data_IF_818840965829
#
_entry.id   IF_818840965829
#
_cell.length_a   1.000
_cell.length_b   1.000
_cell.length_c   1.000
_cell.angle_alpha   90.00
_cell.angle_beta   90.00
_cell.angle_gamma   90.00
#
_symmetry.space_group_name_H-M   'P 1'
#
loop_
_entity.id
_entity.type
_entity.pdbx_description
1 polymer ?
#
# COMPACT_ATOMS: atom_id res chain seq x y z
N UNK A 1 -24.99 -14.82 -21.99
CA UNK A 1 -24.39 -13.72 -22.15
C UNK A 1 -23.08 -13.92 -22.25
N UNK A 2 -22.18 -13.92 -22.74
CA UNK A 2 -20.98 -13.21 -23.21
C UNK A 2 -19.97 -12.64 -22.00
N UNK A 3 -18.93 -13.11 -20.97
CA UNK A 3 -18.68 -12.41 -20.10
C UNK A 3 -17.38 -10.99 -20.93
N UNK A 4 -17.30 -11.26 -22.26
CA UNK A 4 -16.36 -10.30 -22.78
C UNK A 4 -16.83 -9.85 -23.81
N UNK A 5 -17.26 -8.89 -24.42
CA UNK A 5 -17.09 -8.27 -25.87
C UNK A 5 -16.30 -7.37 -26.62
N UNK A 6 -16.15 -7.81 -27.39
CA UNK A 6 -15.12 -6.63 -28.35
C UNK A 6 -15.72 -5.58 -29.38
N UNK A 7 -15.97 -4.56 -29.18
CA UNK A 7 -15.76 -3.59 -30.20
C UNK A 7 -15.49 -3.18 -30.78
N UNK A 8 -15.10 -3.66 -32.03
CA UNK A 8 -14.02 -3.62 -33.07
C UNK A 8 -14.09 -2.06 -34.11
N UNK A 9 -14.99 -1.76 -33.72
CA UNK A 9 -15.38 0.19 -34.32
C UNK A 9 -14.83 0.98 -33.57
N UNK A 10 -14.69 0.73 -32.06
CA UNK A 10 -14.04 1.85 -31.51
C UNK A 10 -12.92 1.23 -30.18
N UNK A 11 -12.49 0.01 -30.78
CA UNK A 11 -11.38 -0.60 -30.40
C UNK A 11 -11.38 -0.95 -28.98
N UNK A 12 -12.09 -1.61 -28.30
CA UNK A 12 -12.52 -2.10 -26.76
C UNK A 12 -13.03 -3.05 -26.46
N UNK A 13 -12.49 -3.95 -25.39
CA UNK A 13 -13.57 -4.85 -25.12
C UNK A 13 -14.25 -4.25 -23.60
N UNK A 14 -15.87 -5.23 -23.60
CA UNK A 14 -16.77 -4.93 -22.52
C UNK A 14 -16.34 -5.99 -22.17
N UNK A 15 -16.13 -5.83 -20.38
CA UNK A 15 -15.83 -6.76 -19.75
C UNK A 15 -17.53 -6.47 -18.49
N UNK A 16 -18.21 -7.67 -18.84
CA UNK A 16 -19.70 -7.19 -17.78
C UNK A 16 -19.41 -7.46 -16.56
N UNK A 17 -20.12 -6.49 -15.78
CA UNK A 17 -19.98 -6.91 -14.55
C UNK A 17 -21.49 -7.76 -13.56
N UNK A 18 -21.33 -8.80 -13.19
CA UNK A 18 -22.66 -9.37 -12.55
C UNK A 18 -23.50 -8.35 -11.54
N UNK A 19 -22.79 -7.67 -10.84
CA UNK A 19 -23.14 -6.46 -9.58
C UNK A 19 -23.22 -5.31 -10.01
N UNK A 20 -24.16 -4.86 -8.89
CA UNK A 20 -24.11 -3.53 -9.07
C UNK A 20 -22.64 -2.47 -9.25
N UNK A 21 -22.73 -1.35 -9.70
CA UNK A 21 -21.37 -0.54 -9.91
C UNK A 21 -21.21 0.10 -8.62
N UNK A 22 -19.85 0.07 -7.93
CA UNK A 22 -19.41 0.83 -6.49
C UNK A 22 -18.52 2.06 -6.73
N UNK A 23 -19.08 2.98 -6.91
CA UNK A 23 -18.60 4.06 -7.49
C UNK A 23 -17.37 4.60 -6.61
N UNK A 24 -17.31 4.11 -5.05
CA UNK A 24 -16.21 4.25 -4.25
C UNK A 24 -15.36 3.64 -4.11
N UNK A 25 -15.24 2.46 -5.03
CA UNK A 25 -14.31 1.19 -5.74
C UNK A 25 -13.55 1.49 -6.50
N UNK A 26 -11.91 1.05 -6.75
CA UNK A 26 -11.30 1.25 -7.94
C UNK A 26 -11.87 -0.23 -8.64
N UNK A 27 -12.11 0.05 -9.77
CA UNK A 27 -12.26 -1.15 -10.81
C UNK A 27 -11.01 -1.94 -11.11
N UNK A 28 -10.81 -3.16 -10.92
CA UNK A 28 -9.80 -4.00 -11.72
C UNK A 28 -10.33 -5.38 -12.41
N UNK A 29 -9.71 -5.49 -13.59
CA UNK A 29 -9.33 -6.80 -14.38
C UNK A 29 -8.14 -7.69 -14.05
N UNK A 30 -8.35 -8.74 -13.98
CA UNK A 30 -7.24 -9.48 -13.35
C UNK A 30 -7.07 -10.82 -14.95
N UNK A 31 -6.00 -10.81 -15.59
CA UNK A 31 -6.12 -11.60 -16.80
C UNK A 31 -5.72 -13.48 -15.64
N UNK A 32 -5.82 -14.20 -15.86
CA UNK A 32 -5.63 -15.91 -15.09
C UNK A 32 -4.59 -16.70 -15.92
N UNK A 33 -5.02 -16.52 -17.17
CA UNK A 33 -3.95 -17.17 -17.79
C UNK A 33 -2.99 -16.76 -18.91
N UNK A 34 -1.95 -17.70 -19.51
CA UNK A 34 -1.09 -17.43 -20.27
C UNK A 34 -1.17 -17.52 -21.76
N UNK A 35 -2.33 -17.96 -22.47
CA UNK A 35 -2.34 -18.57 -23.55
C UNK A 35 -3.38 -17.70 -24.40
N UNK A 36 -2.82 -16.34 -25.16
CA UNK A 36 -3.65 -16.02 -26.31
C UNK A 36 -2.20 -15.99 -27.70
N UNK A 37 -2.47 -16.94 -28.42
CA UNK A 37 -1.43 -16.93 -29.51
C UNK A 37 -1.37 -15.37 -30.11
N UNK A 38 -0.01 -14.69 -29.75
CA UNK A 38 0.19 -13.24 -30.32
C UNK A 38 -0.38 -12.29 -29.71
N UNK A 39 -1.08 -12.29 -28.15
CA UNK A 39 -1.19 -11.43 -27.86
C UNK A 39 -0.01 -11.67 -26.05
N UNK A 40 0.77 -10.87 -26.42
CA UNK A 40 1.45 -10.67 -24.61
C UNK A 40 0.56 -10.23 -23.50
N UNK A 41 -0.73 -11.55 -23.52
CA UNK A 41 -0.94 -11.01 -21.69
C UNK A 41 -0.57 -11.72 -21.08
N UNK A 42 0.64 -11.82 -20.43
CA UNK A 42 0.89 -12.59 -19.37
C UNK A 42 0.03 -12.84 -18.10
N UNK A 43 -0.14 -14.24 -17.30
CA UNK A 43 -0.50 -14.25 -16.21
C UNK A 43 -0.73 -13.07 -15.12
N UNK A 44 -1.52 -12.78 -14.25
CA UNK A 44 -1.63 -11.73 -13.32
C UNK A 44 -1.71 -10.72 -13.85
N UNK A 45 -1.47 -10.15 -15.05
CA UNK A 45 -2.14 -8.83 -15.28
C UNK A 45 -3.34 -8.31 -14.75
N UNK A 46 -3.04 -7.14 -14.30
CA UNK A 46 -3.93 -6.31 -14.20
C UNK A 46 -4.32 -5.03 -15.36
N UNK A 47 -5.18 -4.92 -14.82
CA UNK A 47 -6.03 -3.40 -15.51
C UNK A 47 -6.97 -3.21 -15.14
N UNK A 48 -7.12 -1.42 -14.85
CA UNK A 48 -7.99 -0.67 -14.52
C UNK A 48 -8.96 -0.02 -15.07
N UNK A 49 -9.35 -0.67 -15.67
CA UNK A 49 -10.43 -0.12 -16.82
C UNK A 49 -11.53 0.94 -15.87
N UNK A 50 -11.89 1.84 -17.28
CA UNK A 50 -13.18 2.58 -17.23
C UNK A 50 -14.35 1.88 -16.56
N UNK A 51 -15.42 2.20 -15.51
CA UNK A 51 -16.89 1.40 -16.10
C UNK A 51 -18.07 2.64 -16.62
N UNK A 52 -18.71 1.40 -17.40
CA UNK A 52 -19.61 2.52 -18.09
C UNK A 52 -21.03 1.45 -17.46
N UNK A 53 -21.49 2.82 -17.23
CA UNK A 53 -23.50 2.11 -16.67
C UNK A 53 -24.52 2.45 -17.25
N UNK A 54 -24.40 3.50 -18.61
CA UNK A 54 -24.71 4.10 -19.34
C UNK A 54 -25.63 3.65 -20.73
N UNK A 55 -25.15 2.41 -20.99
CA UNK A 55 -25.00 1.73 -22.07
C UNK A 55 -25.12 0.63 -21.58
N UNK A 56 -26.71 0.08 -21.45
CA UNK A 56 -27.38 -1.18 -21.07
C UNK A 56 -26.86 -1.82 -19.73
N UNK A 57 -26.52 -3.28 -19.68
CA UNK A 57 -25.64 -3.85 -18.45
C UNK A 57 -24.26 -3.20 -18.34
N UNK A 58 -24.26 -3.06 -16.90
CA UNK A 58 -22.83 -2.53 -16.68
C UNK A 58 -21.31 -2.88 -16.96
N UNK A 59 -20.72 -2.13 -17.62
CA UNK A 59 -19.39 -3.37 -18.23
C UNK A 59 -18.23 -2.22 -17.48
N UNK A 60 -17.01 -3.03 -17.24
CA UNK A 60 -15.42 -2.35 -17.43
C UNK A 60 -15.23 -2.32 -19.02
N UNK A 61 -14.81 -1.16 -19.13
CA UNK A 61 -14.38 -0.52 -20.72
C UNK A 61 -12.74 -0.94 -20.87
N UNK A 62 -12.24 -1.61 -21.80
CA UNK A 62 -10.47 -1.87 -21.84
C UNK A 62 -10.53 -1.45 -23.32
N UNK A 63 -9.78 -0.38 -23.14
CA UNK A 63 -8.94 0.51 -24.54
C UNK A 63 -7.83 -0.46 -24.74
N UNK A 64 -7.98 -0.56 -26.79
CA UNK A 64 -6.81 -1.41 -26.98
C UNK A 64 -6.26 -2.35 -26.88
N UNK A 65 -7.70 -3.71 -26.58
CA UNK A 65 -7.57 -5.15 -26.21
C UNK A 65 -8.62 -5.59 -26.64
N UNK A 66 -8.73 -6.86 -27.82
CA UNK A 66 -9.77 -7.66 -27.74
C UNK A 66 -9.57 -8.77 -26.39
N UNK A 67 -10.18 -8.89 -25.58
CA UNK A 67 -10.13 -10.05 -24.67
C UNK A 67 -11.02 -11.52 -24.80
N UNK A 68 -11.57 -11.40 -26.08
CA UNK A 68 -12.18 -12.40 -25.97
C UNK A 68 -11.89 -13.82 -26.36
N UNK A 69 -10.58 -13.24 -26.68
CA UNK A 69 -9.70 -15.07 -26.99
C UNK A 69 -9.57 -15.31 -25.58
N UNK A 70 -9.51 -14.89 -24.40
CA UNK A 70 -9.25 -15.16 -23.20
C UNK A 70 -10.59 -14.81 -21.91
N UNK A 71 -11.44 -14.78 -22.70
CA UNK A 71 -12.72 -14.36 -21.90
C UNK A 71 -12.97 -15.30 -20.39
N UNK A 72 -12.22 -16.54 -20.59
CA UNK A 72 -12.30 -17.78 -19.32
C UNK A 72 -11.72 -16.96 -18.48
N UNK A 73 -10.47 -16.64 -18.94
CA UNK A 73 -9.33 -16.06 -17.99
C UNK A 73 -9.42 -15.11 -17.56
N UNK A 74 -10.52 -13.69 -17.78
CA UNK A 74 -10.96 -12.58 -17.83
C UNK A 74 -11.37 -12.73 -15.71
N UNK A 75 -11.04 -12.11 -14.65
CA UNK A 75 -11.58 -11.93 -13.59
C UNK A 75 -11.59 -10.19 -13.58
N UNK A 76 -12.99 -9.88 -13.18
CA UNK A 76 -13.57 -8.77 -12.88
C UNK A 76 -14.09 -8.49 -11.65
N UNK A 77 -13.42 -7.11 -11.29
CA UNK A 77 -13.53 -7.01 -9.41
C UNK A 77 -13.52 -5.57 -9.02
N UNK A 78 -13.41 -5.30 -7.74
CA UNK A 78 -13.11 -4.33 -7.29
C UNK A 78 -11.88 -4.22 -6.36
N UNK A 79 -10.78 -3.37 -6.49
CA UNK A 79 -9.25 -3.83 -5.49
C UNK A 79 -9.47 -3.34 -4.45
N UNK A 80 -8.92 -3.91 -3.67
CA UNK A 80 -8.91 -4.01 -2.08
C UNK A 80 -7.55 -4.01 -1.34
N UNK A 81 -7.10 -3.29 -0.18
CA UNK A 81 -5.72 -3.51 -0.10
C UNK A 81 -5.78 -3.96 1.57
N UNK A 82 -5.10 -4.85 1.65
CA UNK A 82 -4.72 -5.57 3.07
C UNK A 82 -4.09 -4.57 3.37
N UNK A 83 -4.49 -3.90 4.99
CA UNK A 83 -3.50 -2.95 5.91
C UNK A 83 -3.38 -3.47 7.09
N UNK A 84 -2.90 -4.14 7.72
CA UNK A 84 -2.42 -4.55 9.37
C UNK A 84 -1.70 -4.11 9.77
N UNK A 85 -1.91 -3.13 11.09
CA UNK A 85 -1.04 -2.82 11.84
C UNK A 85 -0.93 -3.75 13.03
N UNK A 86 0.85 -4.09 13.11
CA UNK A 86 0.39 -5.49 14.29
C UNK A 86 0.87 -4.67 15.72
N UNK A 87 -0.20 -5.10 16.46
CA UNK A 87 -0.26 -4.35 17.85
C UNK A 87 0.96 -4.88 18.62
N UNK A 88 1.49 -3.74 19.37
CA UNK A 88 2.89 -4.17 20.42
C UNK A 88 2.62 -5.59 21.09
N UNK A 89 3.78 -6.01 20.78
CA UNK A 89 4.34 -7.58 21.30
C UNK A 89 4.64 -6.91 22.72
N UNK A 90 4.53 -7.65 23.68
CA UNK A 90 4.89 -8.32 25.25
C UNK A 90 5.35 -9.33 25.52
N UNK A 91 6.06 -9.13 26.91
CA UNK A 91 6.32 -10.76 27.34
C UNK A 91 5.51 -11.33 28.01
N UNK A 92 5.41 -12.64 27.94
CA UNK A 92 4.13 -13.67 28.28
C UNK A 92 5.12 -14.04 29.59
N UNK A 93 4.31 -13.81 30.49
CA UNK A 93 4.38 -14.68 32.47
C UNK A 93 4.20 -15.82 32.11
N UNK A 94 3.34 -16.77 31.37
CA UNK A 94 3.05 -17.85 31.23
C UNK A 94 2.51 -18.07 30.42
N UNK A 95 2.29 -19.94 30.31
CA UNK A 95 2.32 -20.65 28.75
C UNK A 95 1.24 -20.64 28.15
N UNK A 96 0.14 -20.17 28.87
CA UNK A 96 -0.90 -20.17 28.05
C UNK A 96 -1.26 -18.80 27.55
N UNK A 97 -0.16 -17.86 27.60
CA UNK A 97 -0.05 -16.44 26.99
C UNK A 97 -1.45 -14.99 27.96
N UNK A 98 -1.89 -15.75 29.11
CA UNK A 98 -3.60 -14.63 29.30
C UNK A 98 -2.45 -13.63 30.28
N UNK A 99 -1.38 -13.65 30.95
CA UNK A 99 -0.69 -12.58 31.42
C UNK A 99 0.51 -12.47 30.75
N UNK A 100 0.29 -10.89 30.52
CA UNK A 100 1.36 -10.58 29.73
C UNK A 100 2.08 -9.13 30.84
N UNK A 101 3.57 -8.99 30.29
CA UNK A 101 4.19 -7.89 31.43
C UNK A 101 4.73 -7.20 30.68
N UNK A 102 3.73 -5.24 30.63
CA UNK A 102 3.63 -3.97 29.87
C UNK A 102 4.82 -3.80 30.52
N UNK A 103 5.80 -3.95 31.85
CA UNK A 103 6.33 -2.98 31.50
C UNK A 103 7.94 -3.59 31.35
N UNK A 104 8.65 -5.05 31.25
CA UNK A 104 9.02 -5.38 30.90
C UNK A 104 9.90 -5.02 29.20
N UNK A 105 11.37 -4.39 28.99
CA UNK A 105 11.31 -3.97 28.13
C UNK A 105 12.15 -5.18 26.88
N UNK A 106 11.63 -5.71 26.36
CA UNK A 106 11.33 -6.82 24.93
C UNK A 106 12.02 -6.10 24.24
N UNK A 107 13.17 -6.48 23.77
CA UNK A 107 13.88 -6.26 22.32
C UNK A 107 13.58 -7.46 21.20
N UNK A 108 12.95 -6.97 19.94
CA UNK A 108 12.48 -8.04 19.37
C UNK A 108 13.69 -7.91 18.41
N UNK A 109 14.70 -9.00 18.20
CA UNK A 109 15.72 -8.84 17.34
C UNK A 109 15.10 -9.72 15.76
N UNK A 110 13.85 -10.30 15.83
CA UNK A 110 12.92 -10.71 14.50
C UNK A 110 11.71 -11.09 14.70
N UNK A 111 10.85 -10.97 13.86
CA UNK A 111 9.80 -11.58 13.80
C UNK A 111 9.50 -13.01 12.37
N UNK A 112 8.97 -13.83 13.17
CA UNK A 112 8.42 -14.90 11.72
C UNK A 112 7.08 -14.78 11.25
N UNK A 113 6.84 -14.75 10.22
CA UNK A 113 5.64 -14.93 9.58
C UNK A 113 5.25 -15.85 9.40
N UNK A 114 4.22 -17.39 9.40
CA UNK A 114 4.17 -17.95 8.51
C UNK A 114 2.89 -18.06 7.73
N UNK A 115 2.81 -18.54 6.73
CA UNK A 115 2.03 -17.81 5.42
C UNK A 115 1.74 -18.92 4.59
N UNK A 116 -0.01 -19.03 4.62
CA UNK A 116 -0.36 -20.08 3.58
C UNK A 116 -0.60 -19.58 2.14
N UNK A 117 -1.40 -20.03 0.94
CA UNK A 117 -1.45 -19.25 0.19
C UNK A 117 -1.57 -17.94 -0.34
N UNK A 118 -0.37 -17.54 -0.37
CA UNK A 118 0.09 -16.26 -0.48
C UNK A 118 1.05 -15.19 -2.26
N UNK A 119 0.93 -14.51 -2.13
CA UNK A 119 1.42 -13.81 -2.94
C UNK A 119 2.56 -12.95 -2.74
N UNK A 120 2.15 -11.61 -3.27
CA UNK A 120 2.91 -10.32 -2.60
C UNK A 120 2.77 -10.25 -1.48
N UNK A 121 3.61 -9.69 -0.36
CA UNK A 121 3.39 -9.06 0.83
C UNK A 121 4.60 -8.20 1.24
N UNK A 122 3.98 -6.83 1.43
CA UNK A 122 5.00 -5.76 2.08
C UNK A 122 4.97 -5.54 3.30
N UNK A 123 6.09 -5.24 3.60
CA UNK A 123 6.24 -5.17 5.29
C UNK A 123 6.80 -3.69 5.36
N UNK A 124 6.29 -2.81 6.21
CA UNK A 124 6.77 -1.85 6.62
C UNK A 124 7.01 -1.49 8.02
N UNK A 125 8.52 -0.76 8.53
CA UNK A 125 8.49 -0.49 9.65
C UNK A 125 8.34 1.06 9.88
N UNK A 126 7.78 1.30 10.96
CA UNK A 126 8.30 3.06 11.60
C UNK A 126 8.30 2.77 13.33
N UNK A 127 9.33 3.60 13.32
CA UNK A 127 10.12 3.99 14.66
C UNK A 127 9.10 4.78 15.32
N UNK A 128 8.43 4.38 16.43
CA UNK A 128 7.62 5.22 17.35
C UNK A 128 8.97 6.09 17.94
N UNK A 129 8.37 7.47 18.30
CA UNK A 129 9.16 8.70 19.03
C UNK A 129 10.49 8.81 18.71
N UNK A 130 10.94 8.58 17.63
CA UNK A 130 11.77 8.96 16.44
C UNK A 130 11.23 9.99 15.60
N UNK A 131 10.91 11.39 15.29
CA UNK A 131 10.98 12.05 14.62
C UNK A 131 11.89 12.21 13.57
N UNK A 132 11.83 12.01 12.45
CA UNK A 132 12.76 12.14 11.63
C UNK A 132 12.55 13.42 10.19
N UNK A 133 14.36 14.08 10.54
CA UNK A 133 14.21 15.92 9.06
C UNK A 133 13.17 16.63 10.15
N UNK A 134 12.95 16.73 11.42
CA UNK A 134 12.23 17.92 12.03
C UNK A 134 12.56 18.99 11.63
N UNK A 135 12.56 19.57 11.84
CA UNK A 135 12.31 21.21 11.59
C UNK A 135 11.27 22.61 12.17
N UNK A 136 11.82 23.03 12.85
CA UNK A 136 10.52 24.28 13.46
C UNK A 136 10.79 24.90 13.08
N UNK A 137 9.59 25.84 13.11
CA UNK A 137 9.58 27.56 12.41
C UNK A 137 8.52 28.33 13.08
N UNK A 138 8.77 29.78 13.01
CA UNK A 138 7.54 30.31 13.85
C UNK A 138 6.74 31.19 12.46
N UNK A 139 5.79 31.26 12.45
CA UNK A 139 4.85 32.27 11.54
C UNK A 139 5.29 33.41 11.64
N UNK A 140 5.04 33.97 10.69
CA UNK A 140 5.18 35.59 10.63
C UNK A 140 3.86 36.38 9.97
N UNK A 141 2.80 35.73 9.84
CA UNK A 141 1.53 35.86 9.15
C UNK A 141 1.68 36.05 7.96
N UNK A 142 2.89 36.06 7.33
CA UNK A 142 2.81 36.91 5.71
C UNK A 142 3.41 35.45 4.63
N UNK A 143 4.46 34.54 5.44
CA UNK A 143 5.43 33.73 4.99
C UNK A 143 4.58 32.49 4.79
N UNK A 144 4.17 32.05 3.57
CA UNK A 144 3.62 30.75 3.52
C UNK A 144 4.62 29.66 2.69
N UNK A 145 6.21 30.03 2.28
CA UNK A 145 6.69 28.85 1.87
C UNK A 145 7.88 29.02 3.11
N UNK A 146 8.45 27.67 3.39
CA UNK A 146 9.15 27.03 4.10
C UNK A 146 10.10 26.15 3.52
N UNK A 147 11.19 26.11 3.22
CA UNK A 147 12.38 25.56 3.44
C UNK A 147 12.97 24.39 4.31
N UNK A 148 12.85 23.38 4.18
CA UNK A 148 12.55 22.21 5.50
C UNK A 148 13.95 21.43 5.18
N UNK A 149 14.34 21.35 3.67
CA UNK A 149 15.11 20.11 3.74
C UNK A 149 16.69 20.20 4.04
N UNK A 150 17.62 19.65 4.47
CA UNK A 150 18.85 19.34 4.53
C UNK A 150 19.20 18.64 3.19
N UNK A 151 20.33 18.12 2.38
CA UNK A 151 20.43 18.03 1.12
C UNK A 151 20.63 16.90 0.95
N UNK A 152 20.69 15.69 2.43
CA UNK A 152 20.71 14.29 1.98
C UNK A 152 19.56 13.89 2.56
N UNK A 153 18.45 13.93 1.75
CA UNK A 153 17.21 13.69 1.89
C UNK A 153 16.83 13.22 0.44
N UNK A 154 17.10 13.21 -0.53
CA UNK A 154 17.34 12.88 -2.19
C UNK A 154 15.35 12.38 -2.18
N UNK A 155 14.94 11.13 -1.37
CA UNK A 155 14.09 10.83 -2.13
C UNK A 155 12.97 10.82 -0.59
N UNK A 156 11.93 11.90 -0.96
CA UNK A 156 10.87 11.72 -0.16
C UNK A 156 9.43 12.09 -0.48
N UNK A 157 9.11 10.98 -0.11
CA UNK A 157 7.46 10.39 -0.73
C UNK A 157 6.64 11.39 0.28
N UNK A 158 6.23 12.76 -0.97
CA UNK A 158 5.06 13.60 0.16
C UNK A 158 4.34 13.25 1.03
N UNK A 159 3.64 11.95 0.50
CA UNK A 159 2.46 11.91 1.62
C UNK A 159 3.21 11.36 3.15
N UNK A 160 4.24 11.31 3.36
CA UNK A 160 5.27 11.17 5.11
C UNK A 160 5.30 12.41 5.05
N UNK A 161 5.34 13.73 4.81
CA UNK A 161 5.68 15.01 5.06
C UNK A 161 4.45 15.16 6.11
N UNK A 162 4.44 15.09 7.25
CA UNK A 162 3.78 15.61 7.87
C UNK A 162 4.12 17.41 8.72
N UNK A 163 2.97 17.84 9.19
CA UNK A 163 3.37 19.71 9.98
C UNK A 163 1.74 19.52 10.80
N UNK A 164 2.61 20.31 11.86
CA UNK A 164 2.22 20.60 12.63
C UNK A 164 1.71 22.24 12.92
N UNK A 165 1.08 22.74 13.58
CA UNK A 165 0.68 24.13 13.85
C UNK A 165 0.10 24.22 15.23
N UNK A 166 1.42 24.74 15.90
CA UNK A 166 0.69 24.67 17.48
C UNK A 166 0.66 23.43 18.16
N UNK A 167 1.20 22.45 17.92
CA UNK A 167 0.81 20.62 17.95
C UNK A 167 -0.40 20.31 17.40
N UNK A 168 -0.77 21.11 16.40
CA UNK A 168 -2.40 20.26 15.48
C UNK A 168 -1.79 19.98 13.96
N UNK A 169 -1.85 18.78 13.65
CA UNK A 169 -1.37 18.48 12.13
C UNK A 169 -2.32 19.16 11.58
N UNK A 170 -1.96 19.54 10.59
CA UNK A 170 -2.72 20.25 9.33
C UNK A 170 -2.28 19.50 7.99
N UNK A 171 -3.39 18.91 7.16
CA UNK A 171 -2.89 19.14 5.66
C UNK A 171 -3.38 20.31 4.85
N UNK A 172 -3.32 21.82 5.45
CA UNK A 172 -3.22 22.82 4.46
C UNK A 172 -2.31 23.21 4.11
N UNK A 173 -1.22 22.39 3.27
CA UNK A 173 -0.07 22.47 2.63
C UNK A 173 0.03 21.68 1.39
N UNK A 174 1.42 21.93 0.65
CA UNK A 174 1.53 21.26 -0.58
C UNK A 174 3.65 21.07 -0.50
N UNK A 175 3.83 20.05 -0.90
CA UNK A 175 5.46 19.82 -1.04
C UNK A 175 5.75 20.22 -2.31
N UNK A 176 6.60 20.79 -2.50
CA UNK A 176 7.26 21.42 -4.07
C UNK A 176 8.50 19.87 -3.76
N UNK A 177 8.76 20.09 -5.49
CA UNK A 177 10.07 19.34 -5.96
C UNK A 177 11.26 19.34 -4.96
N UNK A 178 11.36 20.55 -4.68
CA UNK A 178 12.84 21.39 -4.06
C UNK A 178 12.72 21.22 -2.22
N UNK A 179 11.99 20.25 -1.58
CA UNK A 179 11.94 20.11 -0.30
C UNK A 179 11.32 21.40 0.39
N UNK A 180 10.38 21.73 -0.29
CA UNK A 180 10.01 23.39 0.14
C UNK A 180 8.40 23.17 0.68
N UNK A 181 8.12 23.54 1.79
CA UNK A 181 6.64 23.29 2.06
C UNK A 181 5.59 24.58 2.02
N UNK A 182 4.69 24.53 1.02
CA UNK A 182 3.74 25.98 0.48
C UNK A 182 2.62 25.52 1.71
N UNK A 183 2.52 26.90 2.32
CA UNK A 183 1.04 26.60 3.12
C UNK A 183 -0.13 27.26 2.02
N UNK A 184 -1.03 27.05 2.07
CA UNK A 184 -2.36 27.41 1.07
C UNK A 184 -2.86 28.92 1.81
N UNK A 185 -2.44 29.07 3.03
CA UNK A 185 -2.32 30.16 3.63
C UNK A 185 -1.33 30.66 4.31
N UNK A 186 -0.86 31.81 4.98
CA UNK A 186 0.51 32.06 6.07
C UNK A 186 0.11 31.70 7.21
N UNK A 187 0.88 31.06 7.98
CA UNK A 187 0.82 30.52 9.28
C UNK A 187 0.37 32.16 9.94
N UNK A 188 -0.62 32.07 10.97
CA UNK A 188 -0.62 33.51 12.02
C UNK A 188 0.61 33.92 12.47
N UNK A 189 0.85 35.24 13.05
CA UNK A 189 1.96 35.56 13.77
C UNK A 189 2.33 35.12 15.15
N UNK A 190 3.64 34.35 15.16
CA UNK A 190 3.47 33.22 16.44
C UNK A 190 3.02 31.80 16.79
N UNK A 191 2.56 31.31 15.39
CA UNK A 191 2.19 29.96 15.41
C UNK A 191 3.42 29.53 14.95
N UNK A 192 3.66 28.18 16.19
CA UNK A 192 4.51 27.17 16.34
C UNK A 192 4.30 26.27 15.22
N UNK A 193 5.37 26.52 14.18
CA UNK A 193 5.15 25.06 12.88
C UNK A 193 6.15 24.21 13.25
N UNK A 194 5.94 23.11 13.03
CA UNK A 194 7.06 21.79 13.08
C UNK A 194 6.18 20.83 11.81
N UNK A 195 7.45 21.10 10.92
CA UNK A 195 7.64 20.07 10.04
C UNK A 195 8.72 18.97 10.12
N UNK A 196 8.07 17.82 10.11
CA UNK A 196 8.93 16.26 9.99
C UNK A 196 8.58 15.25 9.37
N UNK A 197 9.32 14.48 9.26
CA UNK A 197 8.64 13.04 8.29
C UNK A 197 8.07 11.96 8.96
N UNK A 198 6.91 11.44 8.61
CA UNK A 198 5.88 10.08 9.46
C UNK A 198 6.33 9.34 8.50
N UNK A 199 8.03 8.37 8.72
CA UNK A 199 8.55 7.33 7.32
C UNK A 199 7.92 5.98 8.22
N UNK A 200 7.53 4.91 6.98
CA UNK A 200 7.30 3.57 7.01
C UNK A 200 8.36 3.74 5.95
N UNK A 201 9.22 2.54 6.85
CA UNK A 201 10.84 1.76 6.19
C UNK A 201 9.97 0.70 5.53
N UNK A 202 10.55 0.60 4.56
CA UNK A 202 10.14 -0.98 3.75
C UNK A 202 11.34 -1.99 4.49
N UNK A 203 10.77 -2.95 4.80
CA UNK A 203 11.51 -4.46 5.50
C UNK A 203 11.39 -5.11 4.16
N UNK A 204 12.74 -5.94 4.42
CA UNK A 204 13.12 -7.02 3.23
C UNK A 204 13.16 -8.15 4.01
N UNK A 205 11.92 -9.12 4.03
CA UNK A 205 12.46 -10.42 4.28
C UNK A 205 13.72 -11.05 4.01
N UNK A 206 13.99 -11.85 5.09
CA UNK A 206 15.50 -13.14 4.79
C UNK A 206 15.16 -13.90 4.08
N UNK A 207 13.86 -14.24 3.81
CA UNK A 207 13.76 -14.81 2.83
C UNK A 207 12.50 -14.33 1.62
N UNK A 208 12.62 -14.55 0.56
CA UNK A 208 11.28 -14.02 -0.02
C UNK A 208 10.50 -15.36 -0.98
N UNK A 209 9.56 -15.53 -0.90
CA UNK A 209 8.59 -16.51 -1.76
C UNK A 209 9.05 -15.24 -3.06
N UNK A 210 9.58 -16.75 -3.68
CA UNK A 210 9.88 -15.60 -5.27
C UNK A 210 8.39 -16.10 -5.67
N UNK A 211 7.40 -14.98 -6.02
CA UNK A 211 5.74 -15.33 -6.39
C UNK A 211 6.10 -14.85 -7.25
N UNK A 212 7.21 -14.15 -7.98
CA UNK A 212 7.12 -13.08 -9.70
C UNK A 212 8.28 -13.63 -10.69
N UNK A 213 8.32 -14.59 -10.77
CA UNK A 213 8.83 -15.23 -11.72
C UNK A 213 7.97 -15.16 -13.00
N UNK A 214 7.98 -14.38 -13.91
CA UNK A 214 7.25 -14.67 -15.52
C UNK A 214 6.77 -15.93 -16.08
N UNK A 215 5.36 -15.43 -15.85
CA UNK A 215 4.42 -16.45 -16.33
C UNK A 215 3.80 -17.87 -15.51
N UNK A 216 4.78 -18.09 -14.64
CA UNK A 216 4.10 -19.17 -13.34
C UNK A 216 4.16 -18.57 -12.36
N UNK A 217 2.72 -17.87 -11.67
CA UNK A 217 2.57 -17.20 -10.49
C UNK A 217 2.07 -18.77 -9.53
N UNK A 218 3.61 -19.34 -9.03
CA UNK A 218 3.78 -19.89 -7.69
C UNK A 218 3.49 -19.73 -6.71
N UNK A 219 1.95 -19.26 -6.25
CA UNK A 219 1.66 -18.87 -4.98
C UNK A 219 2.48 -19.51 -3.96
N UNK A 220 3.07 -19.21 -3.05
CA UNK A 220 3.79 -19.89 -1.93
C UNK A 220 2.36 -20.88 -0.71
N UNK A 221 2.44 -21.82 -1.15
CA UNK A 221 1.33 -22.75 -0.25
C UNK A 221 2.10 -22.82 0.83
N UNK A 222 2.77 -22.77 1.64
CA UNK A 222 3.61 -22.84 3.20
C UNK A 222 4.91 -22.16 2.99
N UNK A 223 5.06 -20.90 3.25
CA UNK A 223 6.21 -20.37 3.73
C UNK A 223 6.25 -19.51 5.01
N UNK A 224 7.83 -19.41 5.55
CA UNK A 224 8.22 -18.74 7.00
C UNK A 224 8.90 -17.39 6.10
N UNK A 225 8.86 -16.37 6.63
CA UNK A 225 9.26 -14.97 6.46
C UNK A 225 9.66 -14.60 7.47
N UNK A 226 11.20 -14.40 7.51
CA UNK A 226 11.92 -13.57 8.66
C UNK A 226 12.44 -12.40 8.36
N UNK A 227 11.62 -11.15 9.31
CA UNK A 227 12.10 -9.98 9.04
C UNK A 227 12.97 -9.57 10.68
N UNK A 228 13.76 -9.26 10.38
CA UNK A 228 14.98 -8.59 10.92
C UNK A 228 14.24 -6.84 11.77
N UNK A 229 13.94 -7.04 12.96
CA UNK A 229 13.44 -5.16 13.75
C UNK A 229 14.55 -5.33 14.56
N UNK A 230 15.19 -5.67 15.27
CA UNK A 230 15.96 -5.20 16.40
C UNK A 230 16.28 -4.01 16.80
N UNK A 231 14.61 -4.03 17.30
CA UNK A 231 14.38 -2.43 18.17
C UNK A 231 13.54 -2.77 19.61
N UNK A 232 12.96 -2.19 20.09
CA UNK A 232 12.33 -2.58 21.55
C UNK A 232 10.84 -2.26 21.12
N UNK A 233 10.20 -3.80 21.55
CA UNK A 233 8.84 -3.54 21.80
C UNK A 233 8.15 -2.16 21.86
N UNK A 234 8.60 -1.15 22.23
CA UNK A 234 7.48 -0.15 22.52
C UNK A 234 7.92 0.89 21.32
N UNK A 235 8.86 0.79 20.70
CA UNK A 235 9.66 1.68 19.79
C UNK A 235 9.13 1.51 18.20
N UNK A 236 8.50 0.68 18.41
CA UNK A 236 8.10 0.66 16.40
C UNK A 236 6.81 -0.22 16.38
N UNK A 237 6.07 0.20 15.07
CA UNK A 237 5.12 -0.07 14.42
C UNK A 237 5.45 -1.01 13.22
N UNK A 238 5.11 -1.91 13.59
CA UNK A 238 4.96 -3.42 11.96
C UNK A 238 3.55 -2.72 11.26
N UNK A 239 4.01 -2.53 10.39
CA UNK A 239 2.33 -3.07 8.90
C UNK A 239 2.73 -3.79 7.71
N UNK A 240 2.14 -4.59 7.72
CA UNK A 240 1.77 -5.57 6.48
C UNK A 240 0.56 -5.44 5.75
N UNK A 241 1.15 -5.10 4.43
CA UNK A 241 0.12 -4.12 3.48
C UNK A 241 0.56 -4.66 1.87
N UNK A 242 -0.24 -5.20 1.17
CA UNK A 242 -1.21 -6.07 0.40
C UNK A 242 -1.60 -5.08 -0.72
N UNK A 243 -1.34 -4.74 -1.89
CA UNK A 243 -2.69 -3.78 -2.81
C UNK A 243 -2.59 -4.28 -4.09
N UNK A 244 -1.76 -5.72 -4.44
CA UNK A 244 -1.78 -7.15 -5.22
C UNK A 244 -2.77 -7.42 -5.20
N UNK A 245 -3.56 -8.20 -6.06
CA UNK A 245 -4.24 -9.18 -6.97
C UNK A 245 -4.41 -9.98 -6.11
N UNK A 246 -3.13 -10.51 -5.47
CA UNK A 246 -3.27 -11.87 -5.35
C UNK A 246 -3.28 -12.59 -3.39
N UNK A 247 -3.88 -13.29 -3.23
CA UNK A 247 -4.49 -13.61 -2.00
C UNK A 247 -3.29 -13.41 -1.10
N UNK A 248 -3.30 -13.31 -0.05
CA UNK A 248 -2.38 -13.05 1.13
C UNK A 248 -3.20 -14.14 2.17
N UNK A 249 -2.45 -15.13 3.38
CA UNK A 249 -3.05 -15.68 3.94
C UNK A 249 -1.92 -15.84 5.10
N UNK A 250 -2.16 -15.10 6.45
CA UNK A 250 -1.56 -15.08 7.22
C UNK A 250 -1.85 -15.88 8.29
N UNK A 251 -0.72 -17.13 8.89
CA UNK A 251 -1.51 -18.35 9.42
C UNK A 251 -0.95 -17.91 11.44
N UNK A 252 0.54 -17.44 11.32
CA UNK A 252 0.78 -17.37 12.70
C UNK A 252 1.75 -16.00 12.49
N UNK A 253 1.78 -15.48 13.71
CA UNK A 253 3.07 -14.97 13.79
C UNK A 253 4.01 -15.32 15.30
N UNK A 254 5.77 -15.22 15.02
CA UNK A 254 6.08 -16.13 15.97
C UNK A 254 7.17 -14.68 16.59
#
# INVERSE_FOLDING_TARGET
NNKVDYDSSNDFSKCYIPWANVSTLTPVIIIKGTTATGQFIESGFTITPTVVTNDGDPYFKVPRKDLTSVEDDVIVGWKYDLDIIIPKTYYRLDDQGLRSDFTAPLTVARMKFAVGLSGVMSFKLKSTGVEQGTKSFTGDGSTTVFNWIDEELSYIDTDQVKVQLDGVVTTAFTVSALNQITFNSAPANGTKIKIYLDEWYNLNPTQIADTYLANDIALAEQSVFSLPIHQKNTNFELRIFNDSPFPVSLNSMM
#
